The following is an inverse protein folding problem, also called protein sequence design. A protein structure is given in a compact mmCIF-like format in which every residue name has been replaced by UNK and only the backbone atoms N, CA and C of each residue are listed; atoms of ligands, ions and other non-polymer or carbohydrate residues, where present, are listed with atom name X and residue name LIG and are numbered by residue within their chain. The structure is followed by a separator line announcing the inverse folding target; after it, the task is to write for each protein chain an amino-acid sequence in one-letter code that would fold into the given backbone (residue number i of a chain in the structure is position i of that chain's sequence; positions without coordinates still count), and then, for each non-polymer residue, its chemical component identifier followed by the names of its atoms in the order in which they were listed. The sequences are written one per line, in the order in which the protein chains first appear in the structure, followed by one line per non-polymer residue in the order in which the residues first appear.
data_IF_698485530323
#
_entry.id   IF_698485530323
#
_cell.length_a   1.000
_cell.length_b   1.000
_cell.length_c   1.000
_cell.angle_alpha   90.00
_cell.angle_beta   90.00
_cell.angle_gamma   90.00
#
_symmetry.space_group_name_H-M   'P 1'
#
loop_
_entity.id
_entity.type
_entity.pdbx_description
1 polymer ?
#
# COMPACT_ATOMS: atom_id res chain seq x y z
N UNK A 1 -64.79 47.28 -8.12
CA UNK A 1 -63.95 46.03 -7.11
C UNK A 1 -63.03 46.25 -6.05
N UNK A 2 -63.94 45.97 -5.04
CA UNK A 2 -63.22 46.39 -3.62
C UNK A 2 -62.11 45.43 -3.95
N UNK A 3 -60.52 45.82 -3.96
CA UNK A 3 -59.81 45.11 -3.33
C UNK A 3 -59.47 44.71 -1.83
N UNK A 4 -60.02 43.27 -1.15
CA UNK A 4 -59.14 43.32 -0.08
C UNK A 4 -58.39 43.20 0.22
N UNK A 5 -57.46 44.55 1.06
CA UNK A 5 -55.91 44.53 1.62
C UNK A 5 -55.74 43.40 3.21
N UNK A 6 -54.88 42.89 2.82
CA UNK A 6 -54.26 42.54 4.04
C UNK A 6 -54.13 42.83 5.18
N UNK A 7 -54.56 42.70 6.26
CA UNK A 7 -53.88 43.29 7.59
C UNK A 7 -52.87 42.78 7.87
N UNK A 8 -51.85 44.26 8.61
CA UNK A 8 -50.56 43.90 8.85
C UNK A 8 -49.89 42.93 9.93
N UNK A 9 -51.34 42.64 11.09
CA UNK A 9 -50.92 41.46 11.74
C UNK A 9 -51.13 40.16 11.03
N UNK A 10 -52.06 40.09 9.86
CA UNK A 10 -51.84 38.65 8.72
C UNK A 10 -50.24 38.70 8.12
N UNK A 11 -49.63 39.19 7.87
CA UNK A 11 -48.67 39.31 7.63
C UNK A 11 -47.52 38.89 8.18
N UNK A 12 -47.32 39.47 9.46
CA UNK A 12 -46.68 39.76 10.98
C UNK A 12 -47.25 38.28 11.37
N UNK A 13 -47.80 37.35 11.35
CA UNK A 13 -48.09 36.22 11.77
C UNK A 13 -47.65 35.50 10.62
N UNK A 14 -47.88 35.00 9.51
CA UNK A 14 -47.54 34.55 8.30
C UNK A 14 -46.02 34.59 8.40
N UNK A 15 -44.73 35.67 8.70
CA UNK A 15 -43.50 35.62 8.73
C UNK A 15 -43.20 35.08 10.28
N UNK A 16 -43.49 34.92 10.82
CA UNK A 16 -43.68 34.51 12.43
C UNK A 16 -43.37 32.77 12.14
N UNK A 17 -44.50 32.67 11.51
CA UNK A 17 -44.85 31.03 11.04
C UNK A 17 -43.87 30.45 9.93
N UNK A 18 -43.60 31.39 9.32
CA UNK A 18 -42.63 30.69 8.20
C UNK A 18 -40.84 30.65 8.61
N UNK A 19 -40.32 31.65 9.42
CA UNK A 19 -39.51 31.51 10.55
C UNK A 19 -39.32 31.25 11.63
N UNK A 20 -40.49 30.20 12.13
CA UNK A 20 -39.99 28.97 13.00
C UNK A 20 -40.48 27.79 11.95
N UNK A 21 -41.05 27.47 11.46
CA UNK A 21 -40.96 26.12 10.57
C UNK A 21 -39.69 25.71 9.61
N UNK A 22 -39.03 27.39 9.13
CA UNK A 22 -37.80 27.60 8.54
C UNK A 22 -36.53 26.89 9.21
N UNK A 23 -36.30 27.49 10.55
CA UNK A 23 -35.56 27.27 11.65
C UNK A 23 -35.90 25.86 12.31
N UNK A 24 -36.68 25.04 12.44
CA UNK A 24 -36.39 23.87 12.57
C UNK A 24 -36.53 22.88 11.69
N UNK A 25 -36.85 22.79 10.33
CA UNK A 25 -36.21 22.31 9.39
C UNK A 25 -34.90 22.51 8.81
N UNK A 26 -34.07 23.60 9.20
CA UNK A 26 -32.61 23.93 9.52
C UNK A 26 -31.55 23.05 9.82
N UNK A 27 -32.21 22.91 10.94
CA UNK A 27 -31.33 22.08 12.28
C UNK A 27 -31.86 20.49 11.84
N UNK A 28 -32.67 19.52 11.33
CA UNK A 28 -33.32 18.82 11.06
C UNK A 28 -32.13 18.16 10.03
N UNK A 29 -32.43 18.90 8.69
CA UNK A 29 -31.40 18.37 7.86
C UNK A 29 -30.37 18.49 7.99
N UNK A 30 -29.33 19.06 8.73
CA UNK A 30 -27.95 19.03 9.21
C UNK A 30 -27.72 17.91 9.95
N UNK A 31 -28.77 17.57 10.73
CA UNK A 31 -28.37 16.31 11.84
C UNK A 31 -28.50 14.96 10.91
N UNK A 32 -29.67 15.18 9.79
CA UNK A 32 -29.78 13.80 8.68
C UNK A 32 -28.73 13.81 7.78
N UNK A 33 -28.22 14.89 7.62
CA UNK A 33 -27.11 15.13 6.81
C UNK A 33 -25.80 14.25 7.65
N UNK A 34 -25.81 14.89 8.23
CA UNK A 34 -24.19 14.48 8.94
C UNK A 34 -24.07 13.20 9.28
N UNK A 35 -25.19 12.68 9.41
CA UNK A 35 -25.34 10.95 10.47
C UNK A 35 -25.38 10.23 9.41
N UNK A 36 -25.96 10.35 7.60
CA UNK A 36 -26.01 9.83 6.49
C UNK A 36 -24.59 9.88 5.68
N UNK A 37 -24.02 11.36 6.14
CA UNK A 37 -22.72 10.86 5.45
C UNK A 37 -21.69 9.77 6.47
N UNK A 38 -21.96 10.24 8.03
CA UNK A 38 -20.85 9.10 8.81
C UNK A 38 -21.12 7.53 8.85
N UNK A 39 -22.81 7.50 8.25
CA UNK A 39 -22.44 5.93 7.78
C UNK A 39 -22.58 6.06 6.41
N UNK A 40 -22.32 6.17 5.46
CA UNK A 40 -21.80 6.17 4.30
C UNK A 40 -20.15 6.05 4.24
N UNK A 41 -19.72 6.71 4.97
CA UNK A 41 -18.46 6.73 5.33
C UNK A 41 -17.93 5.24 6.24
N UNK A 42 -18.67 4.96 6.99
CA UNK A 42 -17.91 3.57 8.02
C UNK A 42 -18.43 2.37 6.72
N UNK A 43 -19.76 2.47 5.88
CA UNK A 43 -19.51 1.35 4.55
C UNK A 43 -18.41 1.72 4.04
N UNK A 44 -17.41 2.35 3.55
CA UNK A 44 -16.56 2.53 2.53
C UNK A 44 -15.10 2.02 3.53
N UNK A 45 -15.13 2.44 5.06
CA UNK A 45 -14.16 2.25 5.56
C UNK A 45 -14.40 0.47 6.01
N UNK A 46 -15.65 -0.29 5.94
CA UNK A 46 -15.85 -1.61 6.29
C UNK A 46 -15.26 -2.43 4.79
N UNK A 47 -15.44 -1.86 4.04
CA UNK A 47 -15.29 -2.57 2.37
C UNK A 47 -13.78 -2.35 2.27
N UNK A 48 -13.01 -1.06 2.38
CA UNK A 48 -11.59 -1.19 2.93
C UNK A 48 -11.01 -2.03 3.31
N UNK A 49 -11.58 -1.96 4.62
CA UNK A 49 -10.91 -3.11 5.49
C UNK A 49 -11.12 -4.44 5.44
N UNK A 50 -11.76 -5.04 4.93
CA UNK A 50 -12.22 -6.26 4.40
C UNK A 50 -10.73 -6.44 3.46
N UNK A 51 -11.05 -5.68 2.25
CA UNK A 51 -9.45 -5.42 1.13
C UNK A 51 -8.53 -5.80 1.66
N UNK A 52 -8.22 -4.75 2.65
CA UNK A 52 -6.84 -5.21 3.29
C UNK A 52 -6.31 -5.76 4.26
N UNK A 53 -7.52 -6.73 5.16
CA UNK A 53 -7.48 -7.96 5.81
C UNK A 53 -7.39 -8.95 4.74
N UNK A 54 -8.08 -9.19 3.81
CA UNK A 54 -8.07 -10.25 2.79
C UNK A 54 -6.11 -10.67 2.32
N UNK A 55 -6.24 -9.10 2.14
CA UNK A 55 -4.43 -8.98 1.55
C UNK A 55 -3.72 -9.40 2.79
N UNK A 56 -3.89 -8.76 3.90
CA UNK A 56 -2.70 -9.40 4.96
C UNK A 56 -2.90 -10.38 5.14
N UNK A 57 -3.62 -11.09 4.87
CA UNK A 57 -3.88 -12.78 5.39
C UNK A 57 -3.47 -13.56 4.32
N UNK A 58 -3.30 -13.09 3.40
CA UNK A 58 -2.80 -13.96 1.87
C UNK A 58 -1.31 -13.85 2.30
N UNK A 59 -0.89 -12.69 2.71
CA UNK A 59 0.79 -12.65 3.13
C UNK A 59 1.59 -14.05 4.28
N UNK A 60 0.45 -14.85 4.92
CA UNK A 60 1.20 -15.84 6.30
C UNK A 60 1.66 -17.25 5.82
N UNK A 61 0.78 -17.43 3.93
CA UNK A 61 0.86 -18.59 3.17
C UNK A 61 2.01 -18.45 2.21
N UNK A 62 2.01 -16.91 1.82
CA UNK A 62 3.05 -16.91 0.54
C UNK A 62 3.92 -17.48 0.45
N UNK A 63 4.13 -18.62 -1.03
CA UNK A 63 5.78 -18.59 -1.30
C UNK A 63 6.79 -17.71 -1.86
N UNK A 64 7.73 -17.31 -1.25
CA UNK A 64 8.73 -16.45 -1.70
C UNK A 64 9.53 -17.03 -2.89
N UNK A 65 10.00 -16.22 -3.94
CA UNK A 65 10.70 -16.87 -5.29
C UNK A 65 12.30 -16.94 -4.59
N UNK A 66 12.73 -18.02 -3.71
CA UNK A 66 13.72 -17.83 -3.44
C UNK A 66 14.76 -18.67 -4.12
N UNK A 67 15.23 -18.87 -5.04
CA UNK A 67 16.56 -19.39 -5.83
C UNK A 67 17.77 -19.17 -4.87
N UNK A 68 18.13 -20.91 -4.72
CA UNK A 68 18.92 -21.30 -3.81
C UNK A 68 20.18 -20.78 -4.76
N UNK A 69 21.27 -19.74 -3.70
CA UNK A 69 22.43 -19.70 -4.52
C UNK A 69 23.55 -20.97 -4.88
N UNK A 70 23.61 -20.87 -6.66
CA UNK A 70 23.80 -21.90 -7.23
C UNK A 70 25.90 -21.28 -7.14
N UNK A 71 26.74 -22.95 -6.64
CA UNK A 71 27.89 -22.82 -6.49
C UNK A 71 28.52 -22.23 -7.58
N UNK A 72 29.84 -21.48 -7.57
CA UNK A 72 30.44 -20.82 -8.71
C UNK A 72 32.28 -21.18 -8.74
N UNK A 73 32.13 -22.14 -10.08
CA UNK A 73 33.49 -22.64 -9.70
C UNK A 73 34.21 -23.93 -9.37
N UNK A 74 34.69 -24.25 -8.30
CA UNK A 74 35.48 -25.48 -8.26
C UNK A 74 34.30 -25.47 -6.57
N UNK A 75 33.35 -25.46 -6.37
CA UNK A 75 32.95 -25.30 -5.02
C UNK A 75 31.57 -26.51 -5.18
N UNK A 76 31.38 -27.34 -4.40
CA UNK A 76 30.15 -28.14 -4.69
C UNK A 76 28.51 -28.19 -4.58
N UNK A 77 29.10 -27.10 -2.77
CA UNK A 77 27.93 -27.05 -2.62
C UNK A 77 27.84 -25.40 -1.58
N UNK A 78 26.80 -25.01 -1.31
CA UNK A 78 26.69 -23.65 -0.73
C UNK A 78 25.93 -24.03 0.35
N UNK A 79 26.47 -24.11 1.68
CA UNK A 79 25.56 -24.13 2.74
C UNK A 79 24.82 -22.81 3.36
N UNK A 80 24.09 -22.98 3.62
CA UNK A 80 22.95 -21.61 4.37
C UNK A 80 22.65 -21.89 5.93
N UNK A 81 23.59 -21.40 6.61
CA UNK A 81 23.14 -21.19 7.90
C UNK A 81 21.46 -20.88 8.55
N UNK A 82 21.14 -21.83 9.65
CA UNK A 82 19.58 -21.44 9.43
C UNK A 82 19.24 -20.15 10.11
N UNK A 83 20.32 -19.76 10.91
CA UNK A 83 19.91 -18.58 11.55
C UNK A 83 20.07 -17.32 9.85
N UNK A 84 20.30 -17.49 8.89
CA UNK A 84 20.89 -16.72 8.10
C UNK A 84 19.78 -16.80 6.76
N UNK A 85 19.46 -18.07 6.64
CA UNK A 85 17.71 -18.65 5.93
C UNK A 85 16.65 -17.86 6.52
N UNK A 86 16.35 -17.62 8.10
CA UNK A 86 15.39 -17.07 8.81
C UNK A 86 15.48 -15.36 8.60
N UNK A 87 16.76 -14.89 8.21
CA UNK A 87 16.96 -13.37 8.55
C UNK A 87 16.17 -13.10 6.94
N UNK A 88 17.29 -13.60 6.15
CA UNK A 88 16.59 -13.32 4.53
C UNK A 88 15.06 -13.84 4.08
N UNK A 89 14.47 -14.92 4.65
CA UNK A 89 13.19 -14.87 4.71
C UNK A 89 12.12 -13.58 5.60
N UNK A 90 12.94 -12.88 6.22
CA UNK A 90 12.16 -11.69 6.72
C UNK A 90 12.49 -10.93 6.23
N UNK A 91 13.51 -10.55 5.47
CA UNK A 91 13.74 -9.23 4.67
C UNK A 91 12.36 -9.20 3.61
N UNK A 92 12.96 -10.84 2.88
CA UNK A 92 12.09 -11.26 1.66
C UNK A 92 10.61 -10.76 1.42
N UNK A 93 10.08 -10.83 2.53
CA UNK A 93 8.68 -11.23 3.12
C UNK A 93 8.25 -9.48 3.22
N UNK A 94 8.84 -8.59 4.15
CA UNK A 94 8.91 -7.39 4.79
C UNK A 94 8.99 -6.42 2.82
N UNK A 95 9.98 -6.67 2.00
CA UNK A 95 10.26 -5.97 1.06
C UNK A 95 8.72 -6.23 -0.07
N UNK A 96 8.41 -7.65 -0.12
CA UNK A 96 7.19 -8.35 -0.79
C UNK A 96 5.70 -7.17 -0.36
N UNK A 97 5.26 -6.84 1.10
CA UNK A 97 4.34 -6.69 1.35
C UNK A 97 4.63 -4.87 1.45
N UNK A 98 5.89 -4.47 1.05
CA UNK A 98 6.25 -3.35 0.90
C UNK A 98 5.35 -3.03 -0.75
N UNK A 99 6.09 -3.70 -1.49
CA UNK A 99 5.65 -3.64 -2.95
C UNK A 99 4.46 -4.03 -3.49
N UNK A 100 3.61 -4.66 -2.59
CA UNK A 100 2.20 -5.03 -2.66
C UNK A 100 0.91 -4.55 -1.66
N UNK A 101 1.57 -3.81 -0.80
CA UNK A 101 0.77 -2.95 0.32
C UNK A 101 1.40 -1.87 0.40
N UNK A 102 1.52 -0.78 -0.52
CA UNK A 102 2.15 0.59 -0.30
C UNK A 102 1.70 1.38 0.75
N UNK A 103 2.22 1.94 1.43
CA UNK A 103 1.91 3.16 2.49
C UNK A 103 2.27 4.58 1.79
N UNK A 104 3.30 4.45 1.33
CA UNK A 104 4.02 5.91 0.67
C UNK A 104 4.00 5.52 -0.75
N UNK A 105 4.69 6.84 -1.40
CA UNK A 105 4.65 6.77 -2.99
C UNK A 105 6.21 6.12 -2.98
N UNK A 106 7.10 6.56 -2.25
CA UNK A 106 8.11 5.47 -2.39
C UNK A 106 8.34 4.34 -2.32
N UNK A 107 7.21 3.26 -1.88
CA UNK A 107 7.00 1.82 -1.69
C UNK A 107 6.76 1.35 -3.02
N UNK A 108 6.61 2.01 -4.04
CA UNK A 108 5.87 2.11 -5.37
C UNK A 108 7.37 2.24 -6.47
N UNK A 109 7.79 3.35 -6.22
CA UNK A 109 8.80 3.79 -7.03
C UNK A 109 10.15 3.33 -7.03
N UNK A 110 10.60 3.52 -5.59
CA UNK A 110 11.77 2.30 -5.29
C UNK A 110 12.10 1.19 -5.69
N UNK A 111 12.94 0.92 -6.41
CA UNK A 111 13.53 -1.01 -6.63
C UNK A 111 13.42 -1.95 -5.47
N UNK A 112 12.81 -3.09 -5.72
CA UNK A 112 13.13 -4.25 -5.02
C UNK A 112 14.54 -3.96 -4.40
N UNK A 113 14.11 -4.44 -2.73
CA UNK A 113 15.95 -4.37 -2.36
C UNK A 113 16.77 -5.51 -2.57
N UNK A 114 17.92 -4.99 -2.55
CA UNK A 114 19.10 -6.50 -2.98
C UNK A 114 19.50 -7.26 -1.93
N UNK A 115 18.90 -8.15 -1.63
CA UNK A 115 19.07 -9.12 -0.41
C UNK A 115 20.76 -9.85 -1.11
N UNK A 116 21.38 -10.36 0.14
CA UNK A 116 22.50 -11.04 0.15
C UNK A 116 22.48 -11.56 1.57
N UNK A 117 23.23 -13.20 1.18
CA UNK A 117 23.25 -14.36 2.48
C UNK A 117 24.46 -14.24 2.59
N UNK A 118 24.79 -14.69 3.78
CA UNK A 118 26.37 -15.34 4.43
C UNK A 118 26.46 -17.09 3.85
N UNK A 119 26.96 -17.21 2.81
CA UNK A 119 26.77 -18.61 2.81
C UNK A 119 28.30 -19.46 3.11
N UNK A 120 28.87 -20.70 3.57
CA UNK A 120 29.87 -21.50 3.60
C UNK A 120 29.58 -22.48 2.34
N UNK A 121 30.80 -22.15 1.80
CA UNK A 121 30.79 -22.80 0.47
C UNK A 121 31.64 -24.32 0.78
N UNK A 122 31.51 -25.23 0.11
CA UNK A 122 32.13 -26.88 0.75
C UNK A 122 32.86 -26.75 -0.87
N UNK A 123 33.94 -27.34 -0.63
CA UNK A 123 34.63 -27.04 -1.85
C UNK A 123 35.00 -28.80 -1.77
N UNK A 124 35.61 -29.41 -2.69
CA UNK A 124 36.12 -30.89 -3.15
C UNK A 124 37.84 -30.23 -3.27
N UNK A 125 39.05 -30.79 -2.38
CA UNK A 125 40.25 -31.13 -2.10
C UNK A 125 40.26 -32.03 -3.08
N UNK A 126 41.23 -31.81 -4.30
CA UNK A 126 41.64 -33.01 -5.12
C UNK A 126 43.39 -33.53 -4.07
N UNK A 127 43.88 -32.59 -3.54
CA UNK A 127 44.98 -33.18 -2.52
C UNK A 127 44.64 -34.27 -1.47
N UNK A 128 43.84 -34.13 -0.95
CA UNK A 128 42.81 -35.01 0.17
C UNK A 128 41.62 -35.75 -0.19
N UNK A 129 41.37 -35.81 -1.29
CA UNK A 129 39.84 -36.48 -1.69
C UNK A 129 38.93 -35.91 -1.03
N UNK A 130 38.74 -34.89 -0.47
CA UNK A 130 37.52 -35.03 0.88
C UNK A 130 37.23 -33.69 0.47
N UNK A 131 35.62 -33.29 0.80
CA UNK A 131 34.55 -32.93 0.85
C UNK A 131 35.31 -31.36 2.07
N UNK A 132 35.52 -30.37 1.76
CA UNK A 132 35.36 -29.39 3.12
C UNK A 132 34.80 -28.46 3.31
N UNK A 133 34.00 -28.28 3.97
CA UNK A 133 33.14 -26.93 4.41
C UNK A 133 34.36 -25.51 4.67
N UNK A 134 34.24 -24.05 4.27
CA UNK A 134 35.55 -23.44 4.49
C UNK A 134 34.63 -22.40 5.52
N UNK A 135 36.14 -22.19 6.50
CA UNK A 135 35.45 -21.41 7.88
C UNK A 135 35.14 -20.26 7.63
N UNK A 136 35.48 -19.38 6.91
CA UNK A 136 35.08 -18.38 6.61
C UNK A 136 33.75 -18.40 5.94
N UNK A 137 32.64 -17.22 5.83
CA UNK A 137 31.60 -17.24 5.62
C UNK A 137 32.03 -15.90 4.07
N UNK A 138 31.24 -16.37 2.98
CA UNK A 138 31.41 -15.52 1.56
C UNK A 138 29.91 -14.81 1.66
N UNK A 139 29.85 -13.96 0.85
CA UNK A 139 28.88 -12.78 0.42
C UNK A 139 28.16 -13.25 -0.62
N UNK A 140 27.16 -13.63 -1.24
CA UNK A 140 26.72 -14.25 -1.89
C UNK A 140 24.71 -13.29 -2.25
N UNK A 141 24.57 -13.10 -3.83
CA UNK A 141 23.31 -12.56 -3.87
C UNK A 141 22.12 -13.59 -3.99
N UNK A 142 21.01 -13.11 -3.24
CA UNK A 142 19.65 -13.94 -3.00
C UNK A 142 19.39 -13.66 -4.63
N UNK A 143 19.02 -15.14 -5.32
CA UNK A 143 17.75 -14.50 -6.18
C UNK A 143 16.33 -13.43 -5.80
N UNK A 144 16.54 -12.45 -5.58
CA UNK A 144 15.23 -11.82 -5.42
C UNK A 144 15.00 -11.21 -6.53
N UNK A 145 13.82 -10.25 -6.54
CA UNK A 145 13.48 -9.07 -7.39
C UNK A 145 14.73 -8.07 -7.23
N UNK A 146 15.19 -7.30 -8.77
CA UNK A 146 16.42 -6.55 -8.36
C UNK A 146 15.95 -5.39 -9.46
N UNK A 147 14.84 -4.98 -10.31
CA UNK A 147 14.40 -3.79 -10.34
C UNK A 147 14.31 -4.43 -12.25
N UNK A 148 14.26 -3.25 -12.41
CA UNK A 148 13.89 -2.95 -14.54
C UNK A 148 12.27 -3.89 -14.70
N UNK A 149 12.54 -4.97 -15.62
CA UNK A 149 11.76 -5.83 -15.36
C UNK A 149 11.45 -6.97 -14.75
N UNK A 150 12.31 -7.28 -13.89
CA UNK A 150 12.26 -8.10 -12.52
C UNK A 150 11.86 -7.42 -11.12
N UNK A 151 10.12 -7.31 -11.68
CA UNK A 151 9.38 -6.87 -10.44
C UNK A 151 8.45 -8.20 -10.09
N UNK A 152 7.75 -7.85 -9.00
CA UNK A 152 6.40 -8.47 -8.97
C UNK A 152 5.42 -7.88 -9.56
N UNK A 153 4.84 -8.68 -10.40
CA UNK A 153 3.35 -8.69 -11.21
C UNK A 153 2.17 -7.20 -10.55
N UNK A 154 2.32 -7.19 -9.18
CA UNK A 154 1.30 -6.79 -8.89
C UNK A 154 1.93 -4.81 -8.53
N UNK A 155 3.85 -5.12 -8.35
CA UNK A 155 4.10 -3.63 -8.32
C UNK A 155 4.23 -3.31 -9.55
N UNK A 156 4.57 -3.99 -10.51
CA UNK A 156 4.69 -3.75 -11.93
C UNK A 156 3.14 -2.86 -12.26
N UNK A 157 1.93 -3.44 -11.84
CA UNK A 157 0.51 -3.43 -12.23
C UNK A 157 -0.08 -1.84 -11.67
N UNK A 158 0.98 -1.57 -10.26
CA UNK A 158 1.10 -0.43 -9.39
C UNK A 158 1.28 0.64 -10.72
N UNK A 159 3.29 0.44 -11.27
CA UNK A 159 3.43 1.33 -12.07
C UNK A 159 3.30 1.80 -13.34
N UNK A 160 2.18 0.28 -13.60
CA UNK A 160 1.69 1.32 -14.95
C UNK A 160 0.62 1.79 -14.91
N UNK A 161 -0.05 2.85 -13.45
CA UNK A 161 -1.51 3.34 -13.00
C UNK A 161 -0.66 4.88 -13.02
N UNK A 162 0.55 4.67 -12.44
CA UNK A 162 1.35 5.70 -12.20
C UNK A 162 1.43 6.42 -13.68
N UNK A 163 1.57 8.31 -13.16
CA UNK A 163 1.73 8.58 -14.68
C UNK A 163 2.88 8.64 -14.95
N UNK A 164 3.58 8.78 -16.26
CA UNK A 164 4.85 8.61 -17.05
C UNK A 164 6.31 9.14 -16.35
N UNK A 165 5.79 9.97 -15.62
CA UNK A 165 7.22 10.74 -15.35
C UNK A 165 7.34 10.76 -13.45
N UNK A 166 6.29 9.99 -13.00
CA UNK A 166 6.16 9.76 -11.64
C UNK A 166 7.04 8.69 -11.12
N UNK A 167 7.61 7.49 -11.58
CA UNK A 167 8.77 6.68 -11.69
C UNK A 167 9.89 7.18 -11.09
N UNK A 168 10.81 8.47 -11.68
CA UNK A 168 11.67 9.20 -11.18
C UNK A 168 11.30 9.93 -9.65
N UNK A 169 12.54 9.65 -8.96
CA UNK A 169 12.48 9.99 -7.42
C UNK A 169 11.94 11.59 -6.82
N UNK A 170 12.23 12.54 -7.88
CA UNK A 170 12.22 13.78 -7.70
C UNK A 170 11.82 15.01 -8.20
N UNK A 171 10.76 15.58 -7.85
CA UNK A 171 10.30 17.05 -9.00
C UNK A 171 11.71 17.90 -9.65
N UNK A 172 11.65 18.08 -10.66
CA UNK A 172 10.15 18.49 -11.43
C UNK A 172 9.40 18.23 -12.22
N UNK A 173 10.12 16.76 -12.46
CA UNK A 173 9.08 15.42 -13.54
C UNK A 173 8.10 15.05 -12.86
N UNK A 174 8.28 14.91 -11.63
CA UNK A 174 7.20 14.05 -10.65
C UNK A 174 6.03 15.15 -10.39
N UNK A 175 4.86 14.76 -10.67
CA UNK A 175 3.52 15.47 -10.27
C UNK A 175 2.85 15.02 -9.21
N UNK A 176 3.29 13.90 -8.76
CA UNK A 176 3.00 12.43 -7.50
C UNK A 176 3.19 13.26 -6.47
N UNK A 177 2.33 14.14 -5.64
CA UNK A 177 2.94 14.99 -4.44
C UNK A 177 3.30 13.66 -3.41
N UNK A 178 3.43 14.59 -2.08
CA UNK A 178 4.03 13.98 -0.89
C UNK A 178 2.36 13.99 -0.02
N UNK A 179 1.59 15.09 -0.70
CA UNK A 179 0.34 15.42 0.10
C UNK A 179 -0.76 13.87 -0.10
N UNK A 180 -1.25 13.57 0.56
CA UNK A 180 -2.46 12.49 0.68
C UNK A 180 -1.55 11.04 -0.46
N UNK A 181 -0.25 10.88 -0.38
CA UNK A 181 0.25 9.71 -0.81
C UNK A 181 -0.22 8.35 -0.07
N UNK A 182 -0.46 8.63 0.91
CA UNK A 182 -0.95 7.56 2.10
C UNK A 182 -2.73 6.90 1.84
N UNK A 183 -3.69 7.89 0.87
CA UNK A 183 -4.75 7.56 0.37
C UNK A 183 -4.51 7.02 -0.98
N UNK A 184 -3.58 7.61 -2.00
CA UNK A 184 -3.34 7.70 -2.95
C UNK A 184 -2.82 5.81 -3.21
N UNK A 185 -1.64 5.42 -2.41
CA UNK A 185 -1.15 4.49 -2.42
C UNK A 185 -2.47 3.15 -1.63
N UNK A 186 -3.34 3.27 -1.03
CA UNK A 186 -5.02 2.90 -0.79
C UNK A 186 -5.63 2.66 -2.17
N UNK A 187 -5.89 3.71 -3.08
CA UNK A 187 -6.24 3.35 -3.89
C UNK A 187 -5.80 2.89 -5.09
N UNK A 188 -4.37 2.84 -5.39
CA UNK A 188 -3.78 1.65 -6.02
C UNK A 188 -3.93 -0.31 -5.19
N UNK A 189 -4.00 -0.14 -4.19
CA UNK A 189 -4.40 -1.33 -3.59
C UNK A 189 -5.42 -1.41 -3.84
N UNK A 190 -6.51 -0.98 -3.82
CA UNK A 190 -8.03 -1.37 -4.23
C UNK A 190 -8.57 -1.56 -5.44
N UNK A 191 -7.59 -0.80 -6.80
CA UNK A 191 -8.07 -0.77 -7.69
C UNK A 191 -7.52 -2.06 -8.66
N UNK A 192 -6.52 -2.75 -7.98
CA UNK A 192 -6.08 -3.86 -8.18
C UNK A 192 -5.85 -4.99 -8.05
N UNK A 193 -6.94 -5.15 -6.26
CA UNK A 193 -7.48 -6.08 -5.75
C UNK A 193 -8.72 -6.77 -6.47
N UNK A 194 -9.32 -8.01 -6.44
CA UNK A 194 -10.34 -8.79 -6.27
C UNK A 194 -10.84 -9.15 -4.74
N UNK A 195 -11.85 -8.68 -4.83
CA UNK A 195 -13.22 -9.12 -3.35
C UNK A 195 -13.65 -9.97 -4.32
N UNK A 196 -14.05 -11.02 -3.89
CA UNK A 196 -15.37 -12.30 -4.46
C UNK A 196 -15.75 -12.59 -5.53
N UNK A 197 -14.40 -12.07 -6.42
CA UNK A 197 -13.89 -12.62 -8.05
C UNK A 197 -14.97 -10.59 -8.88
N UNK A 198 -15.01 -9.91 -8.05
CA UNK A 198 -15.07 -8.35 -8.52
C UNK A 198 -14.17 -7.75 -7.93
N UNK A 199 -13.66 -7.12 -8.91
CA UNK A 199 -12.80 -5.58 -8.90
C UNK A 199 -13.05 -4.73 -7.53
N UNK A 200 -11.92 -4.66 -6.40
CA UNK A 200 -12.86 -4.57 -4.95
C UNK A 200 -12.65 -2.68 -5.59
N UNK A 201 -12.44 -2.20 -6.64
CA UNK A 201 -13.05 -0.35 -6.63
C UNK A 201 -14.51 -0.40 -7.01
N UNK A 202 -15.26 -1.43 -7.80
CA UNK A 202 -16.32 -1.64 -8.54
C UNK A 202 -17.47 -1.50 -6.63
N UNK A 203 -17.29 -2.10 -5.77
CA UNK A 203 -17.92 -1.82 -4.34
C UNK A 203 -17.60 -0.73 -3.91
N UNK A 204 -16.81 0.77 -4.57
CA UNK A 204 -16.91 1.95 -3.91
C UNK A 204 -17.73 2.23 -4.66
N UNK A 205 -18.53 3.88 -4.34
CA UNK A 205 -19.49 4.82 -5.36
C UNK A 205 -18.23 4.95 -6.39
N UNK A 206 -18.54 6.24 -7.38
CA UNK A 206 -17.53 6.53 -8.32
C UNK A 206 -17.35 7.94 -7.65
N UNK A 207 -18.40 8.49 -6.99
CA UNK A 207 -18.67 9.77 -6.45
C UNK A 207 -17.87 10.10 -5.24
N UNK A 208 -17.08 9.24 -4.87
CA UNK A 208 -16.08 8.78 -3.41
C UNK A 208 -14.73 8.59 -3.95
N UNK A 209 -14.55 8.58 -5.21
CA UNK A 209 -12.86 8.76 -6.20
C UNK A 209 -12.63 9.96 -7.07
N UNK A 210 -11.57 10.17 -6.47
CA UNK A 210 -11.53 11.71 -7.20
C UNK A 210 -10.00 11.95 -6.56
N UNK A 211 -9.75 13.02 -6.81
CA UNK A 211 -8.12 13.76 -7.45
C UNK A 211 -8.03 15.29 -6.53
N UNK A 212 -7.70 14.77 -4.91
CA UNK A 212 -7.85 16.40 -4.16
C UNK A 212 -7.10 17.08 -4.34
N UNK A 213 -5.75 16.82 -4.93
CA UNK A 213 -4.35 17.95 -5.30
C UNK A 213 -4.23 18.12 -6.66
N UNK A 214 -4.93 17.25 -7.37
CA UNK A 214 -4.31 17.93 -8.65
C UNK A 214 -3.08 16.97 -9.33
N UNK A 215 -2.70 15.95 -8.94
CA UNK A 215 -1.42 15.71 -9.06
C UNK A 215 -1.56 14.32 -10.12
N UNK A 216 -3.28 14.04 -10.55
CA UNK A 216 -3.39 12.62 -11.59
C UNK A 216 -2.95 11.06 -10.65
N UNK A 217 -2.89 11.21 -9.35
CA UNK A 217 -3.26 10.52 -8.78
C UNK A 217 -4.65 10.06 -8.38
N UNK A 218 -5.46 8.87 -7.66
CA UNK A 218 -6.75 8.93 -7.68
C UNK A 218 -6.89 8.63 -6.26
N UNK A 219 -7.43 9.22 -4.87
CA UNK A 219 -7.76 8.72 -3.63
C UNK A 219 -9.17 8.29 -3.59
N UNK A 220 -9.29 7.56 -2.22
CA UNK A 220 -10.53 7.51 -1.88
C UNK A 220 -11.18 8.95 -0.91
N UNK A 221 -12.53 9.48 -1.44
CA UNK A 221 -12.75 9.80 -0.32
C UNK A 221 -14.01 9.60 0.32
N UNK A 222 -13.93 9.85 1.39
CA UNK A 222 -15.05 10.24 2.53
C UNK A 222 -16.05 10.84 2.06
N UNK A 223 -17.65 10.74 3.30
CA UNK A 223 -18.52 11.26 2.05
C UNK A 223 -18.63 13.02 3.11
N UNK A 224 -17.50 13.64 3.20
CA UNK A 224 -16.90 14.76 3.58
C UNK A 224 -16.11 15.18 2.45
N UNK A 225 -16.03 14.59 1.66
CA UNK A 225 -14.87 14.83 0.22
C UNK A 225 -13.20 14.95 1.11
N UNK A 226 -13.07 13.86 2.02
CA UNK A 226 -11.99 14.19 2.57
C UNK A 226 -10.97 13.11 2.13
N UNK A 227 -9.77 12.51 2.03
CA UNK A 227 -9.16 11.55 1.43
C UNK A 227 -8.66 10.64 2.91
N UNK A 228 -9.05 8.83 2.38
CA UNK A 228 -9.11 8.03 3.44
C UNK A 228 -7.31 7.40 2.94
N UNK A 229 -6.47 7.72 4.42
CA UNK A 229 -5.35 7.24 4.10
C UNK A 229 -5.16 5.85 5.02
N UNK A 230 -4.23 5.24 4.29
CA UNK A 230 -3.70 4.28 5.22
C UNK A 230 -2.38 3.91 5.53
N UNK A 231 -2.19 3.54 6.79
CA UNK A 231 -0.71 3.30 7.27
C UNK A 231 -0.54 1.72 7.58
N UNK A 232 1.04 1.45 7.12
CA UNK A 232 1.25 0.53 7.34
C UNK A 232 2.03 -0.12 8.52
N UNK A 233 1.83 -0.88 9.51
CA UNK A 233 2.95 -0.54 11.02
C UNK A 233 3.76 -2.27 10.66
N UNK A 234 5.00 -2.45 11.08
CA UNK A 234 5.95 -1.30 10.87
C UNK A 234 6.54 -0.92 9.88
N UNK A 235 6.56 0.50 9.54
CA UNK A 235 7.21 1.31 8.73
C UNK A 235 8.73 1.01 8.41
N UNK A 236 9.37 0.76 7.39
CA UNK A 236 11.10 0.18 6.96
C UNK A 236 11.62 -0.66 7.84
N UNK A 237 12.50 -1.31 7.43
CA UNK A 237 13.99 -2.25 7.70
C UNK A 237 15.07 -1.94 6.94
N UNK A 238 15.99 -0.99 7.43
CA UNK A 238 17.18 -1.63 6.68
C UNK A 238 18.01 -2.75 7.07
N UNK A 239 18.24 -3.27 6.43
CA UNK A 239 19.36 -4.30 6.84
C UNK A 239 20.51 -3.55 6.83
N UNK A 240 20.84 -3.13 7.82
CA UNK A 240 22.11 -2.67 7.95
C UNK A 240 23.77 -3.93 8.38
N UNK A 241 23.24 -4.79 8.10
CA UNK A 241 24.00 -5.92 8.21
C UNK A 241 24.20 -7.36 7.21
N UNK A 242 25.44 -6.77 6.19
CA UNK A 242 25.70 -8.33 5.80
C UNK A 242 27.37 -7.71 5.77
N UNK A 243 28.15 -8.61 6.81
CA UNK A 243 27.87 -9.95 7.80
C UNK A 243 28.98 -9.96 9.13
N UNK A 244 28.10 -10.56 9.91
CA UNK A 244 29.30 -11.37 10.23
C UNK A 244 28.47 -13.24 10.54
N UNK A 245 29.07 -14.05 9.95
CA UNK A 245 28.49 -15.44 10.52
C UNK A 245 29.94 -15.40 11.04
N UNK A 246 30.01 -15.71 12.89
CA UNK A 246 31.21 -16.67 13.30
C UNK A 246 30.00 -17.40 14.27
N UNK A 247 30.11 -18.68 14.11
CA UNK A 247 29.50 -19.73 15.20
C UNK A 247 30.85 -20.11 16.02
N UNK A 248 31.65 -19.51 15.97
CA UNK A 248 33.06 -19.76 16.79
C UNK A 248 33.94 -18.52 16.87
#
# INVERSE_FOLDING_TARGET
MKRNAFTLVELLVVLLVLSLLTGMTAVTVSGVTGTARAERTRGIVSVLNDVLLTKYESYKTRPLPVAVPTAVGSEVKLEIPPREAARVRLIMIRDLMRMEMPDRKVDVTDNPISISCAVHPVIYDSATNQYRRQAAAVKTGVSWFTGGNNVPAQLAAYRDRIPPNDLASDPPFSKWTREWESAEALYLIVSTTFLQGMPAIESIPPTNIGDTDGDGMLEILDAWERPIGFIRWPVDYVDNLGIPVTDD
#
